data_IF_209671106320
#
_entry.id   IF_209671106320
#
_cell.length_a   1.000
_cell.length_b   1.000
_cell.length_c   1.000
_cell.angle_alpha   90.00
_cell.angle_beta   90.00
_cell.angle_gamma   90.00
#
_symmetry.space_group_name_H-M   'P 1'
#
loop_
_entity.id
_entity.type
_entity.pdbx_description
1 polymer ?
#
# COMPACT_ATOMS: atom_id res chain seq x y z
N UNK A 1 14.45 -17.84 3.98
CA UNK A 1 14.68 -19.22 4.35
C UNK A 1 14.43 -20.14 3.29
N UNK A 2 14.98 -20.99 2.80
CA UNK A 2 14.71 -22.20 1.96
C UNK A 2 13.65 -22.64 2.46
N UNK A 3 13.16 -22.60 3.64
CA UNK A 3 11.85 -23.14 4.15
C UNK A 3 10.68 -21.90 4.19
N UNK A 4 11.13 -20.48 3.89
CA UNK A 4 9.93 -19.84 4.63
C UNK A 4 9.51 -18.65 3.74
N UNK A 5 10.55 -18.45 2.25
CA UNK A 5 10.74 -17.42 1.09
C UNK A 5 11.12 -16.36 1.49
N UNK A 6 11.55 -16.09 2.78
CA UNK A 6 11.89 -14.76 3.31
C UNK A 6 13.35 -14.37 3.20
N UNK A 7 13.57 -12.93 2.53
CA UNK A 7 15.27 -12.67 2.46
C UNK A 7 15.80 -12.82 3.74
N UNK A 8 17.38 -13.36 3.71
CA UNK A 8 17.91 -13.70 4.76
C UNK A 8 18.89 -12.34 5.03
N UNK A 9 18.92 -12.20 6.22
CA UNK A 9 20.15 -11.09 6.43
C UNK A 9 21.52 -11.48 6.24
N UNK A 10 21.90 -10.29 5.80
CA UNK A 10 23.26 -10.77 4.73
C UNK A 10 24.29 -9.10 5.36
N UNK A 11 25.33 -9.76 5.96
CA UNK A 11 26.26 -8.28 6.37
C UNK A 11 26.98 -8.16 4.95
N UNK A 12 27.21 -6.82 4.66
CA UNK A 12 28.00 -6.37 3.47
C UNK A 12 29.38 -5.33 4.44
N UNK A 13 30.27 -5.75 4.10
CA UNK A 13 31.48 -4.59 4.02
C UNK A 13 31.28 -3.10 3.40
N UNK A 14 32.59 -2.64 4.22
CA UNK A 14 32.49 -1.07 4.33
C UNK A 14 32.60 -0.97 2.27
N UNK A 15 32.93 -1.44 1.63
CA UNK A 15 32.71 -0.98 0.30
C UNK A 15 31.25 -0.46 -0.28
N UNK A 16 30.35 -1.16 0.42
CA UNK A 16 29.22 -0.94 0.11
C UNK A 16 28.30 0.54 0.27
N UNK A 17 29.11 1.01 1.11
CA UNK A 17 29.12 2.81 1.15
C UNK A 17 29.30 3.31 -0.02
N UNK A 18 30.58 3.25 -0.75
CA UNK A 18 31.15 3.56 -2.03
C UNK A 18 30.06 3.19 -3.15
N UNK A 19 29.74 1.99 -3.37
CA UNK A 19 28.35 1.65 -4.36
C UNK A 19 27.25 2.15 -4.45
N UNK A 20 26.95 2.77 -2.67
CA UNK A 20 25.50 3.56 -2.75
C UNK A 20 25.88 5.24 -3.41
N UNK A 21 27.01 5.08 -3.24
CA UNK A 21 27.78 7.02 -4.04
C UNK A 21 27.81 6.79 -5.20
N UNK A 22 28.20 5.60 -5.82
CA UNK A 22 27.84 5.80 -7.49
C UNK A 22 26.33 5.58 -7.88
N UNK A 23 25.71 4.81 -7.01
CA UNK A 23 24.18 4.62 -7.38
C UNK A 23 23.48 5.91 -6.92
N UNK A 24 24.10 7.00 -6.11
CA UNK A 24 23.42 7.99 -5.90
C UNK A 24 23.33 8.78 -7.21
N UNK A 25 24.38 8.85 -8.15
CA UNK A 25 24.27 9.31 -9.74
C UNK A 25 23.45 9.70 -10.79
N UNK A 26 23.12 7.76 -9.93
CA UNK A 26 22.14 7.29 -11.17
C UNK A 26 20.65 7.18 -10.78
N UNK A 27 20.50 8.46 -9.86
CA UNK A 27 19.10 8.73 -9.15
C UNK A 27 18.24 9.45 -10.27
N UNK A 28 18.58 9.76 -11.03
CA UNK A 28 17.33 9.96 -12.07
C UNK A 28 16.95 9.17 -13.27
N UNK A 29 17.67 7.97 -13.05
CA UNK A 29 16.53 6.76 -13.74
C UNK A 29 15.70 6.61 -12.72
N UNK A 30 15.39 7.01 -11.55
CA UNK A 30 13.95 6.37 -10.85
C UNK A 30 12.96 6.70 -11.31
N UNK A 31 12.17 5.70 -11.96
CA UNK A 31 10.48 6.04 -12.93
C UNK A 31 10.79 6.23 -14.12
N UNK A 32 11.85 5.94 -14.43
CA UNK A 32 12.31 5.64 -15.83
C UNK A 32 12.55 4.21 -16.09
N UNK A 33 11.65 3.87 -17.57
CA UNK A 33 12.15 2.45 -18.24
C UNK A 33 13.39 1.93 -18.15
N UNK A 34 14.57 2.89 -17.27
CA UNK A 34 16.10 2.07 -17.03
C UNK A 34 15.81 2.36 -15.42
N UNK A 35 15.25 2.03 -14.88
CA UNK A 35 14.86 2.10 -13.63
C UNK A 35 15.28 0.43 -13.30
N UNK A 36 16.12 0.05 -12.80
CA UNK A 36 16.37 -1.59 -12.52
C UNK A 36 15.67 -2.11 -11.06
N UNK A 37 15.33 -1.09 -10.85
CA UNK A 37 14.47 -1.27 -9.03
C UNK A 37 12.80 -1.15 -9.32
N UNK A 38 12.88 -0.68 -10.04
CA UNK A 38 11.23 0.23 -10.72
C UNK A 38 10.53 -1.12 -11.12
N UNK A 39 11.12 -2.19 -11.69
CA UNK A 39 10.42 -3.44 -12.47
C UNK A 39 10.03 -4.45 -10.93
N UNK A 40 10.37 -4.49 -9.76
CA UNK A 40 10.25 -5.14 -8.86
C UNK A 40 8.96 -5.43 -8.06
N UNK A 41 8.33 -6.46 -8.00
CA UNK A 41 7.13 -7.11 -7.71
C UNK A 41 6.85 -6.03 -6.65
N UNK A 42 7.37 -5.53 -5.75
CA UNK A 42 7.07 -4.53 -4.75
C UNK A 42 6.91 -3.27 -5.11
N UNK A 43 7.66 -2.63 -5.82
CA UNK A 43 7.56 -1.56 -6.73
C UNK A 43 6.24 -1.36 -7.51
N UNK A 44 6.11 -2.44 -8.07
CA UNK A 44 4.76 -2.38 -8.90
C UNK A 44 3.35 -2.35 -7.90
N UNK A 45 3.78 -3.12 -7.17
CA UNK A 45 2.52 -2.91 -6.06
C UNK A 45 2.18 -1.89 -5.67
N UNK A 46 3.16 -1.15 -4.96
CA UNK A 46 3.10 0.44 -4.18
C UNK A 46 2.55 1.12 -5.25
N UNK A 47 2.59 0.95 -6.86
CA UNK A 47 2.32 2.24 -7.75
C UNK A 47 0.76 2.03 -7.74
N UNK A 48 0.70 0.39 -7.70
CA UNK A 48 -0.92 0.17 -7.87
C UNK A 48 -1.55 0.67 -6.81
N UNK A 49 -0.96 0.85 -5.19
CA UNK A 49 -1.57 1.58 -4.64
C UNK A 49 -2.34 2.67 -4.71
N UNK A 50 -1.19 3.87 -4.95
CA UNK A 50 -1.53 5.22 -5.27
C UNK A 50 -2.77 5.17 -6.19
N UNK A 51 -2.57 4.51 -7.41
CA UNK A 51 -3.62 4.04 -8.55
C UNK A 51 -5.24 4.24 -7.48
N UNK A 52 -5.38 3.00 -6.73
CA UNK A 52 -6.24 2.71 -5.97
C UNK A 52 -6.94 3.61 -5.28
N UNK A 53 -5.77 3.87 -4.59
CA UNK A 53 -6.43 5.32 -3.75
C UNK A 53 -7.06 6.45 -4.42
N UNK A 54 -6.62 6.95 -5.66
CA UNK A 54 -7.01 7.66 -6.11
C UNK A 54 -8.08 7.27 -6.81
N UNK A 55 -8.38 6.26 -7.22
CA UNK A 55 -9.84 5.69 -8.07
C UNK A 55 -10.79 5.75 -6.43
N UNK A 56 -10.68 5.01 -5.59
CA UNK A 56 -11.04 5.06 -3.94
C UNK A 56 -11.68 6.18 -3.37
N UNK A 57 -10.74 7.84 -3.89
CA UNK A 57 -11.18 8.55 -3.56
C UNK A 57 -12.47 8.97 -4.75
N UNK A 58 -11.80 8.93 -5.61
CA UNK A 58 -13.06 9.48 -6.89
C UNK A 58 -14.47 8.54 -6.78
N UNK A 59 -14.36 7.62 -5.97
CA UNK A 59 -15.71 6.94 -6.14
C UNK A 59 -16.12 7.14 -5.00
N UNK A 60 -15.16 7.41 -4.03
CA UNK A 60 -15.85 8.41 -2.43
C UNK A 60 -17.04 9.69 -2.95
N UNK A 61 -16.23 10.91 -3.73
CA UNK A 61 -16.42 11.84 -4.30
C UNK A 61 -17.85 11.71 -5.00
N UNK A 62 -17.83 10.46 -5.63
CA UNK A 62 -19.47 10.21 -6.39
C UNK A 62 -20.48 9.44 -5.84
N UNK A 63 -20.27 9.00 -4.52
CA UNK A 63 -21.17 8.65 -3.64
C UNK A 63 -21.71 9.05 -2.37
N UNK A 64 -20.66 9.92 -1.98
CA UNK A 64 -20.78 10.57 -0.51
C UNK A 64 -22.03 11.33 -0.33
N UNK A 65 -22.57 10.68 1.01
CA UNK A 65 -23.92 11.40 1.35
C UNK A 65 -23.98 11.21 3.09
N UNK A 66 -24.68 12.02 3.54
CA UNK A 66 -24.81 11.99 4.94
C UNK A 66 -24.96 10.66 5.50
N UNK A 67 -25.44 9.85 4.92
CA UNK A 67 -25.77 8.65 5.78
C UNK A 67 -24.79 7.55 5.93
N UNK A 68 -23.37 7.89 4.89
CA UNK A 68 -22.51 6.80 4.39
C UNK A 68 -21.55 7.65 4.77
N UNK A 69 -21.13 8.67 5.50
CA UNK A 69 -20.29 9.61 5.41
C UNK A 69 -18.72 8.41 6.49
N UNK A 70 -19.13 8.06 6.97
CA UNK A 70 -18.48 6.47 8.10
C UNK A 70 -18.21 5.71 7.53
N UNK A 71 -18.20 4.96 6.16
CA UNK A 71 -17.74 4.19 5.26
C UNK A 71 -17.07 4.59 4.23
N UNK A 72 -17.58 6.03 3.64
CA UNK A 72 -16.36 6.85 3.19
C UNK A 72 -14.86 6.88 3.74
N UNK A 73 -15.18 7.94 4.81
CA UNK A 73 -13.91 8.17 5.58
C UNK A 73 -13.11 6.42 6.47
N UNK A 74 -13.70 5.25 6.46
CA UNK A 74 -13.43 3.87 6.50
C UNK A 74 -12.11 3.47 5.73
N UNK A 75 -12.55 4.32 4.15
CA UNK A 75 -12.12 3.73 2.94
C UNK A 75 -10.78 4.37 2.66
N UNK A 76 -10.90 5.77 2.90
CA UNK A 76 -10.13 7.15 2.87
C UNK A 76 -8.87 6.48 3.67
N UNK A 77 -8.81 5.93 4.95
CA UNK A 77 -8.16 5.85 5.93
C UNK A 77 -7.83 4.45 5.88
N UNK A 78 -8.10 3.57 4.94
CA UNK A 78 -7.02 2.02 4.56
C UNK A 78 -5.44 2.51 4.26
N UNK A 79 -5.00 3.12 3.60
CA UNK A 79 -3.60 3.63 3.28
C UNK A 79 -2.88 3.99 4.52
N UNK A 80 -3.49 3.96 5.85
CA UNK A 80 -2.72 4.24 7.12
C UNK A 80 -2.29 2.88 8.02
N UNK A 81 -3.17 2.11 7.80
CA UNK A 81 -3.13 0.73 8.23
C UNK A 81 -1.83 -0.21 7.07
N UNK A 82 -1.50 0.66 6.12
CA UNK A 82 -0.63 -0.25 5.32
C UNK A 82 1.16 -0.01 5.60
N UNK A 83 1.93 -0.28 6.39
CA UNK A 83 2.34 -0.22 7.37
C UNK A 83 3.93 -1.40 7.61
N UNK A 84 5.55 -0.90 7.37
CA UNK A 84 6.00 -1.77 7.70
C UNK A 84 6.91 -2.26 6.38
N UNK A 85 7.79 -3.05 6.32
CA UNK A 85 8.41 -3.70 5.21
C UNK A 85 8.43 -5.03 4.63
N UNK A 86 8.36 -5.12 3.77
CA UNK A 86 8.66 -6.60 2.56
C UNK A 86 7.42 -7.64 3.04
N UNK A 87 7.21 -8.65 3.76
CA UNK A 87 6.27 -9.32 3.79
C UNK A 87 5.32 -8.65 5.27
N UNK A 88 5.49 -7.91 5.95
CA UNK A 88 4.59 -7.25 7.06
C UNK A 88 3.72 -6.44 6.25
N UNK A 89 4.20 -5.56 5.27
CA UNK A 89 3.43 -5.05 4.41
C UNK A 89 2.62 -5.76 3.45
N UNK A 90 3.26 -6.69 2.42
CA UNK A 90 2.33 -7.58 2.15
C UNK A 90 1.08 -8.04 2.86
N UNK A 91 0.90 -8.70 3.87
CA UNK A 91 0.23 -8.56 4.66
C UNK A 91 -1.00 -8.25 4.81
N UNK A 92 -0.24 -6.93 5.77
CA UNK A 92 -1.20 -5.66 5.22
C UNK A 92 -2.06 -4.84 4.24
N UNK A 93 -1.27 -4.93 2.79
CA UNK A 93 -2.32 -4.76 1.67
C UNK A 93 -3.10 -5.39 1.34
N UNK A 94 -2.24 -6.97 1.67
CA UNK A 94 -4.13 -7.85 1.49
C UNK A 94 -5.05 -7.71 2.57
N UNK A 95 -4.93 -7.41 3.59
CA UNK A 95 -5.92 -7.37 4.76
C UNK A 95 -6.85 -6.20 3.97
N UNK A 96 -5.87 -4.80 3.76
CA UNK A 96 -6.67 -3.83 3.22
C UNK A 96 -7.30 -3.60 1.89
N UNK A 97 -6.56 -4.82 1.04
CA UNK A 97 -7.43 -4.79 -0.11
C UNK A 97 -9.11 -5.77 -0.29
N UNK A 98 -9.19 -6.46 1.46
CA UNK A 98 -9.82 -7.04 1.43
C UNK A 98 -11.12 -5.74 2.02
N UNK A 99 -10.98 -5.10 2.91
CA UNK A 99 -11.46 -4.35 3.32
C UNK A 99 -12.21 -3.34 2.50
N UNK A 100 -11.26 -2.86 1.48
CA UNK A 100 -11.42 -2.07 0.95
C UNK A 100 -12.29 -2.87 -0.13
N UNK A 101 -12.71 -3.85 -0.04
CA UNK A 101 -13.67 -3.90 -1.51
C UNK A 101 -15.48 -4.39 -0.61
N UNK A 102 -15.24 -4.46 0.34
CA UNK A 102 -16.18 -4.54 1.30
C UNK A 102 -16.85 -3.25 1.48
N UNK A 103 -16.03 -2.31 1.42
CA UNK A 103 -16.56 -0.05 1.62
C UNK A 103 -16.94 0.21 0.43
N UNK A 104 -16.48 -0.58 -0.83
CA UNK A 104 -16.76 0.07 -2.01
C UNK A 104 -18.01 -0.26 -2.57
N UNK A 105 -18.28 -1.68 -2.04
CA UNK A 105 -19.66 -2.23 -2.32
C UNK A 105 -20.42 -1.74 -0.99
N UNK A 106 -20.38 -0.87 0.01
CA UNK A 106 -20.98 -0.64 0.60
C UNK A 106 -21.33 0.98 0.29
N UNK A 107 -20.60 1.19 -0.02
CA UNK A 107 -20.80 2.83 -0.30
C UNK A 107 -21.74 2.87 -1.90
N UNK A 108 -20.97 1.89 -2.91
CA UNK A 108 -22.43 1.65 -4.09
C UNK A 108 -23.70 1.39 -4.01
N UNK A 109 -24.02 0.42 -3.11
CA UNK A 109 -25.37 0.29 -2.47
C UNK A 109 -26.00 0.76 -1.79
N UNK A 110 -25.42 1.57 -0.79
CA UNK A 110 -25.73 2.77 -0.28
C UNK A 110 -26.24 2.42 1.38
N UNK A 111 -26.09 0.48 1.64
CA UNK A 111 -25.99 -0.27 2.68
C UNK A 111 -25.09 -0.22 3.86
N UNK A 112 -25.28 0.64 4.79
CA UNK A 112 -24.67 0.86 6.22
C UNK A 112 -23.97 -0.77 6.52
N UNK A 113 -23.26 -1.41 5.53
CA UNK A 113 -22.48 -2.66 6.24
C UNK A 113 -21.71 -1.79 7.06
N UNK A 114 -21.70 -1.88 8.30
CA UNK A 114 -20.72 -1.33 9.70
C UNK A 114 -20.02 -2.36 9.74
N UNK A 115 -18.79 -2.19 9.54
CA UNK A 115 -17.46 -2.91 9.46
C UNK A 115 -17.00 -2.38 11.18
N UNK A 116 -17.30 -3.90 11.55
CA UNK A 116 -16.71 -3.84 13.41
C UNK A 116 -16.11 -2.72 13.36
N UNK A 117 -15.98 -1.62 14.11
CA UNK A 117 -15.30 -0.66 13.95
C UNK A 117 -14.10 -0.94 15.30
N UNK A 118 -13.00 -1.25 14.67
CA UNK A 118 -11.37 -1.52 15.01
C UNK A 118 -11.58 -0.06 16.52
N UNK A 119 -11.71 -0.41 17.75
CA UNK A 119 -11.05 0.26 18.92
C UNK A 119 -10.34 0.84 18.01
N UNK A 120 -9.82 1.88 18.36
CA UNK A 120 -8.50 2.72 18.66
C UNK A 120 -7.85 2.05 19.57
N UNK A 121 -6.87 1.37 19.65
CA UNK A 121 -5.95 1.07 20.37
C UNK A 121 -5.12 2.13 20.59
N UNK A 122 -5.03 3.07 22.32
CA UNK A 122 -4.63 3.68 22.92
C UNK A 122 -3.62 3.10 23.46
#
# INVERSE_FOLDING_TARGET
DPHNGQPRKRSFGPWMLRAFDVLAKFKFLRGTALDPFGRSLERRQERELIDRYVSDIELILQHLQAQNLHTALSLARLPEKIRGYGHIKENAMKAAALQADILRKSLETGEVIAPKLYEVAA
#
